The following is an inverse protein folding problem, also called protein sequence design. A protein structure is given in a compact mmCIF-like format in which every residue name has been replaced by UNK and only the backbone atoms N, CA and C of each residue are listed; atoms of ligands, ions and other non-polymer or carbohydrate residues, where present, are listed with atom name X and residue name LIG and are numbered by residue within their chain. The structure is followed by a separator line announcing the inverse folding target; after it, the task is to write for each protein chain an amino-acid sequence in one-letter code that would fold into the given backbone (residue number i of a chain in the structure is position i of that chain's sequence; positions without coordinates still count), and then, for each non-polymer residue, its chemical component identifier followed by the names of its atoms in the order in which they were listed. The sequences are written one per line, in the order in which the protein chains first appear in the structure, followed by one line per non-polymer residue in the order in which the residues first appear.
data_IF_481145763691
#
_entry.id   IF_481145763691
#
_cell.length_a   1.000
_cell.length_b   1.000
_cell.length_c   1.000
_cell.angle_alpha   90.00
_cell.angle_beta   90.00
_cell.angle_gamma   90.00
#
_symmetry.space_group_name_H-M   'P 1'
#
loop_
_entity.id
_entity.type
_entity.pdbx_description
1 polymer ?
#
# COMPACT_ATOMS: atom_id res chain seq x y z
N UNK A 1 -10.74 -5.41 -13.39
CA UNK A 1 -10.43 -3.96 -13.65
C UNK A 1 -8.72 -4.76 -14.21
N UNK A 2 -8.47 -4.27 -15.61
CA UNK A 2 -6.77 -4.45 -15.87
C UNK A 2 -5.78 -3.56 -15.48
N UNK A 3 -4.70 -3.92 -15.32
CA UNK A 3 -3.49 -2.68 -15.15
C UNK A 3 -3.46 -1.79 -16.41
N UNK A 4 -4.21 -2.13 -17.36
CA UNK A 4 -3.75 -1.02 -18.10
C UNK A 4 -4.80 -0.13 -18.33
N UNK A 5 -6.18 -0.52 -17.83
CA UNK A 5 -7.33 0.18 -18.23
C UNK A 5 -7.34 1.35 -16.79
N UNK A 6 -6.79 0.43 -15.49
CA UNK A 6 -6.40 1.49 -14.47
C UNK A 6 -5.69 2.50 -14.77
N UNK A 7 -4.31 2.49 -15.18
CA UNK A 7 -3.22 3.10 -15.56
C UNK A 7 -3.77 4.43 -16.70
N UNK A 8 -4.46 3.53 -17.55
CA UNK A 8 -4.91 4.46 -18.80
C UNK A 8 -5.33 6.18 -18.12
N UNK A 9 -6.64 5.40 -17.40
CA UNK A 9 -7.77 6.46 -16.66
C UNK A 9 -7.31 7.10 -15.38
N UNK A 10 -5.84 6.34 -14.76
CA UNK A 10 -5.42 7.95 -14.06
C UNK A 10 -4.61 8.76 -15.15
N UNK A 11 -3.84 8.33 -15.85
CA UNK A 11 -3.06 8.86 -16.96
C UNK A 11 -3.85 10.37 -17.58
N UNK A 12 -5.52 10.03 -17.76
CA UNK A 12 -6.02 10.76 -18.00
C UNK A 12 -6.62 11.87 -17.61
N UNK A 13 -6.90 11.62 -16.41
CA UNK A 13 -6.95 12.40 -14.97
C UNK A 13 -6.10 13.64 -14.75
N UNK A 14 -4.90 13.06 -15.00
CA UNK A 14 -3.47 13.92 -15.22
C UNK A 14 -3.01 14.73 -16.61
N UNK A 15 -3.52 14.48 -17.75
CA UNK A 15 -3.31 14.85 -18.79
C UNK A 15 -4.81 15.00 -19.49
N UNK A 16 -5.54 15.98 -19.45
CA UNK A 16 -6.62 16.34 -19.68
C UNK A 16 -6.40 16.39 -21.69
N UNK A 17 -7.23 15.79 -22.46
CA UNK A 17 -7.49 16.12 -23.83
C UNK A 17 -6.07 15.27 -24.70
N UNK A 18 -5.59 14.68 -24.12
CA UNK A 18 -4.50 13.76 -24.49
C UNK A 18 -4.98 12.03 -24.30
N UNK A 19 -4.90 11.61 -25.85
CA UNK A 19 -4.80 9.91 -25.93
C UNK A 19 -3.54 9.64 -24.92
N UNK A 20 -4.77 8.94 -24.31
CA UNK A 20 -3.07 8.02 -22.88
C UNK A 20 -2.66 7.17 -23.40
N UNK A 21 -3.46 5.86 -24.31
CA UNK A 21 -3.34 4.61 -24.33
C UNK A 21 -2.52 4.19 -24.79
N UNK A 22 -1.24 5.20 -25.42
CA UNK A 22 0.00 4.85 -25.71
C UNK A 22 1.07 4.84 -24.49
N UNK A 23 1.06 5.73 -23.79
CA UNK A 23 1.75 6.13 -22.65
C UNK A 23 1.62 5.09 -21.42
N UNK A 24 0.07 4.57 -21.40
CA UNK A 24 0.08 3.59 -20.32
C UNK A 24 0.56 2.08 -20.95
N UNK A 25 0.18 2.01 -22.36
CA UNK A 25 1.17 0.82 -22.88
C UNK A 25 2.80 0.84 -22.44
N UNK A 26 3.32 1.80 -22.70
CA UNK A 26 4.79 2.10 -22.54
C UNK A 26 5.00 1.78 -21.36
N UNK A 27 4.57 2.50 -20.23
CA UNK A 27 4.58 2.57 -19.05
C UNK A 27 4.65 1.24 -18.75
N UNK A 28 3.51 0.09 -18.92
CA UNK A 28 3.64 -1.02 -18.59
C UNK A 28 4.50 -1.86 -19.15
N UNK A 29 4.97 -1.81 -20.17
CA UNK A 29 5.84 -2.33 -21.14
C UNK A 29 7.53 -2.52 -20.67
N UNK A 30 7.98 -0.90 -20.12
CA UNK A 30 9.11 -0.96 -19.12
C UNK A 30 9.04 -1.73 -17.65
N UNK A 31 8.02 -1.35 -16.95
CA UNK A 31 7.79 -1.22 -15.63
C UNK A 31 7.03 -2.81 -15.15
N UNK A 32 6.34 -3.46 -16.29
CA UNK A 32 5.66 -4.91 -16.07
C UNK A 32 4.52 -4.67 -15.67
N UNK A 33 4.02 -4.22 -14.63
CA UNK A 33 3.04 -4.09 -14.02
C UNK A 33 2.44 -2.29 -13.35
N UNK A 34 1.34 -2.15 -12.85
CA UNK A 34 0.77 -0.75 -12.36
C UNK A 34 1.62 -0.56 -11.02
N UNK A 35 2.16 -1.63 -10.08
CA UNK A 35 3.11 -1.37 -9.05
C UNK A 35 4.37 -1.06 -9.56
N UNK A 36 5.24 -1.82 -10.68
CA UNK A 36 6.14 -1.53 -10.90
C UNK A 36 6.53 0.31 -11.39
N UNK A 37 5.36 0.52 -12.12
CA UNK A 37 4.94 1.77 -12.77
C UNK A 37 5.03 2.93 -11.80
N UNK A 38 4.25 2.58 -10.30
CA UNK A 38 4.07 3.36 -9.35
C UNK A 38 5.64 3.34 -8.48
N UNK A 39 6.37 2.56 -8.10
CA UNK A 39 7.70 2.03 -8.02
C UNK A 39 8.68 2.92 -8.85
N UNK A 40 8.94 2.67 -9.73
CA UNK A 40 9.70 3.65 -11.16
C UNK A 40 10.14 4.77 -10.01
N UNK A 41 11.30 5.25 -10.52
CA UNK A 41 12.39 6.02 -10.00
C UNK A 41 11.94 7.32 -10.92
N UNK A 42 11.67 8.50 -10.58
CA UNK A 42 11.39 10.27 -11.20
C UNK A 42 11.84 9.76 -12.50
N UNK A 43 13.71 9.92 -12.33
CA UNK A 43 14.00 10.32 -13.76
C UNK A 43 14.13 8.77 -14.67
N UNK A 44 13.60 7.44 -14.62
CA UNK A 44 12.98 6.58 -15.36
C UNK A 44 11.60 6.49 -16.40
N UNK A 45 10.69 7.50 -15.13
CA UNK A 45 9.43 7.70 -15.84
C UNK A 45 9.62 8.67 -17.07
N UNK A 46 10.96 10.14 -16.77
CA UNK A 46 10.96 10.99 -17.58
C UNK A 46 11.55 10.63 -18.91
N UNK A 47 12.36 9.54 -19.14
CA UNK A 47 12.62 8.67 -20.34
C UNK A 47 11.51 8.30 -20.85
N UNK A 48 10.33 8.14 -20.70
CA UNK A 48 8.76 7.70 -21.78
C UNK A 48 8.38 8.86 -22.32
N UNK A 49 8.16 8.78 -23.58
CA UNK A 49 8.06 9.39 -24.65
C UNK A 49 6.38 10.09 -23.85
N UNK A 50 6.04 11.42 -23.77
CA UNK A 50 4.76 11.77 -23.17
C UNK A 50 4.57 11.55 -21.97
N UNK A 51 5.59 11.67 -20.84
CA UNK A 51 5.70 11.91 -19.71
C UNK A 51 6.08 13.19 -19.54
N UNK A 52 5.13 14.12 -19.14
CA UNK A 52 5.67 15.71 -18.97
C UNK A 52 5.69 15.56 -18.05
N UNK A 53 5.92 17.20 -17.60
CA UNK A 53 6.12 17.36 -16.34
C UNK A 53 4.57 18.03 -15.41
N UNK A 54 3.46 17.72 -16.05
CA UNK A 54 2.49 17.57 -15.15
C UNK A 54 2.09 16.27 -14.47
N UNK A 55 2.43 15.18 -15.27
CA UNK A 55 2.27 13.54 -14.37
C UNK A 55 3.47 13.13 -13.68
N UNK A 56 4.44 14.11 -14.24
CA UNK A 56 5.92 14.11 -12.75
C UNK A 56 5.26 14.36 -11.51
N UNK A 57 4.64 16.01 -11.24
CA UNK A 57 3.73 16.29 -10.20
C UNK A 57 2.62 15.38 -9.76
N UNK A 58 1.61 14.96 -10.46
CA UNK A 58 0.88 14.16 -9.96
C UNK A 58 1.32 12.78 -9.72
N UNK A 59 2.59 11.78 -10.01
CA UNK A 59 3.17 10.72 -9.48
C UNK A 59 3.50 11.29 -8.14
N UNK A 60 4.10 12.57 -8.00
CA UNK A 60 4.41 12.95 -6.59
C UNK A 60 3.84 13.45 -5.65
N UNK A 61 2.93 13.65 -6.00
CA UNK A 61 0.95 13.77 -4.94
C UNK A 61 0.78 12.28 -4.65
N UNK A 62 0.85 11.43 -5.95
CA UNK A 62 -0.14 10.50 -5.15
C UNK A 62 1.13 9.17 -4.91
N UNK A 63 2.51 9.51 -4.93
CA UNK A 63 3.51 8.50 -4.05
C UNK A 63 3.67 9.47 -2.43
N UNK A 64 3.58 10.54 -2.56
CA UNK A 64 2.68 10.88 -0.64
C UNK A 64 1.93 10.64 -0.36
N UNK A 65 0.18 10.72 -1.28
CA UNK A 65 -0.74 9.87 -0.69
C UNK A 65 -0.88 8.48 -0.37
N UNK A 66 0.07 7.81 -1.42
CA UNK A 66 0.25 6.65 -0.75
C UNK A 66 1.09 6.34 0.43
N UNK A 67 2.35 7.10 0.49
CA UNK A 67 2.93 6.92 1.85
C UNK A 67 1.76 7.30 3.18
N UNK A 68 1.31 8.37 3.24
CA UNK A 68 0.63 8.55 3.93
C UNK A 68 -0.36 7.94 4.40
N UNK A 69 -1.36 7.00 3.34
CA UNK A 69 -2.22 6.06 3.52
C UNK A 69 -1.57 4.80 3.95
N UNK A 70 -0.16 4.71 3.04
CA UNK A 70 0.16 3.82 4.04
C UNK A 70 0.83 3.43 5.13
N UNK A 71 0.70 5.03 6.05
CA UNK A 71 1.23 5.28 7.21
C UNK A 71 0.31 5.69 8.03
N UNK A 72 -1.35 5.59 7.59
CA UNK A 72 -2.24 5.55 8.54
C UNK A 72 -2.91 4.40 9.00
N UNK A 73 -1.90 3.32 8.56
CA UNK A 73 -2.27 2.29 8.96
C UNK A 73 -0.84 2.07 10.02
N UNK A 74 0.29 2.70 9.86
CA UNK A 74 1.49 2.72 11.47
C UNK A 74 0.87 3.77 11.92
N UNK A 75 -0.44 4.40 12.05
CA UNK A 75 -0.53 4.64 13.32
C UNK A 75 -1.56 4.10 14.53
N UNK A 76 -0.75 3.53 15.37
CA UNK A 76 -0.65 2.53 16.58
C UNK A 76 -1.24 1.19 16.55
N UNK A 77 -0.83 0.07 15.46
CA UNK A 77 -1.68 -1.00 15.56
C UNK A 77 -0.14 -1.80 15.71
N UNK A 78 -0.43 -2.69 16.73
CA UNK A 78 0.73 -3.67 17.30
C UNK A 78 1.05 -4.18 16.74
N UNK A 79 2.55 -4.64 16.04
CA UNK A 79 2.71 -5.82 15.26
C UNK A 79 2.73 -7.18 15.38
N UNK A 80 2.09 -8.07 14.80
CA UNK A 80 2.34 -9.63 15.74
C UNK A 80 2.64 -10.20 14.11
N UNK A 81 4.34 -9.90 13.90
CA UNK A 81 4.44 -10.52 12.71
C UNK A 81 5.74 -11.67 13.27
N UNK A 82 5.57 -12.08 14.40
CA UNK A 82 6.23 -13.45 14.95
C UNK A 82 5.69 -14.03 16.27
N UNK A 83 5.99 -14.64 16.34
CA UNK A 83 5.88 -15.80 17.21
C UNK A 83 6.20 -15.27 18.94
N UNK A 84 7.26 -14.36 19.05
CA UNK A 84 7.38 -13.68 19.94
C UNK A 84 6.97 -12.51 20.08
N UNK A 85 6.54 -11.86 19.00
CA UNK A 85 5.47 -10.44 19.12
C UNK A 85 3.92 -10.65 19.72
N UNK A 86 3.52 -11.75 19.05
CA UNK A 86 2.67 -12.65 19.86
C UNK A 86 2.70 -13.31 21.09
N UNK A 87 4.04 -14.01 21.59
CA UNK A 87 3.84 -13.88 23.12
C UNK A 87 4.08 -13.09 23.89
N UNK A 88 4.76 -11.49 23.79
CA UNK A 88 5.38 -10.75 24.49
C UNK A 88 4.17 -10.05 24.82
N UNK A 89 3.13 -9.61 23.50
CA UNK A 89 1.93 -9.30 23.85
C UNK A 89 1.15 -9.94 24.74
N UNK A 90 0.87 -11.10 24.49
CA UNK A 90 -0.18 -12.16 25.41
C UNK A 90 0.29 -12.05 27.05
N UNK A 91 1.52 -12.16 26.93
CA UNK A 91 2.16 -12.02 28.75
C UNK A 91 1.82 -10.62 29.02
N UNK A 92 1.87 -9.33 28.36
CA UNK A 92 1.40 -7.88 28.52
C UNK A 92 0.03 -8.16 29.25
N UNK A 93 -1.01 -8.81 28.11
CA UNK A 93 -2.31 -8.53 28.88
C UNK A 93 -3.08 -9.66 29.75
N UNK A 94 -2.01 -10.83 29.52
CA UNK A 94 -2.66 -11.56 30.72
C UNK A 94 -2.10 -11.72 31.87
N UNK A 95 -0.74 -10.88 32.12
CA UNK A 95 -0.30 -10.87 33.48
C UNK A 95 -1.60 -10.21 34.39
N UNK A 96 -1.39 -11.42 35.60
CA UNK A 96 -2.15 -10.84 36.32
C UNK A 96 -3.78 -11.61 36.64
N UNK A 97 -3.75 -12.66 35.60
CA UNK A 97 -4.53 -13.72 35.62
C UNK A 97 -4.27 -15.06 36.45
N UNK A 98 -5.42 -15.37 37.19
CA UNK A 98 -4.92 -16.89 37.51
C UNK A 98 -5.57 -17.91 37.08
N UNK A 99 -6.51 -17.86 36.22
CA UNK A 99 -7.21 -18.43 35.09
C UNK A 99 -6.66 -18.66 33.76
N UNK A 100 -6.80 -20.18 33.21
CA UNK A 100 -6.44 -20.23 31.94
C UNK A 100 -7.31 -19.70 30.64
N UNK A 101 -7.02 -19.09 29.97
CA UNK A 101 -7.84 -17.91 28.90
C UNK A 101 -7.37 -18.31 27.82
N UNK A 102 -8.70 -18.10 27.11
CA UNK A 102 -8.65 -18.20 25.48
C UNK A 102 -8.88 -17.04 24.61
N UNK A 103 -7.72 -16.86 24.11
CA UNK A 103 -8.36 -15.52 22.97
C UNK A 103 -7.93 -15.29 21.85
N UNK A 104 -9.10 -14.65 20.87
CA UNK A 104 -8.79 -14.71 19.62
C UNK A 104 -8.05 -13.08 19.23
N UNK A 105 -7.21 -13.38 18.81
CA UNK A 105 -6.62 -12.20 18.03
C UNK A 105 -7.08 -11.83 16.35
N UNK A 106 -7.64 -11.00 15.89
CA UNK A 106 -8.00 -10.71 14.42
C UNK A 106 -6.88 -9.43 13.99
N UNK A 107 -6.17 -10.16 12.84
CA UNK A 107 -4.86 -9.20 11.88
C UNK A 107 -5.03 -9.03 10.35
N UNK A 108 -4.87 -7.71 10.27
CA UNK A 108 -5.01 -7.22 8.71
C UNK A 108 -3.80 -8.60 7.89
N UNK A 109 -4.21 -8.48 7.05
CA UNK A 109 -2.77 -8.88 5.75
C UNK A 109 -1.52 -8.70 6.00
N UNK A 110 -1.34 -7.49 7.05
CA UNK A 110 -0.07 -7.09 7.58
C UNK A 110 0.54 -7.61 8.68
N UNK A 111 -0.20 -8.31 9.23
CA UNK A 111 -0.52 -8.87 10.61
C UNK A 111 -0.37 -7.79 11.50
N UNK A 112 -0.98 -6.70 11.28
CA UNK A 112 -1.19 -5.92 12.54
C UNK A 112 -2.47 -6.01 13.30
N UNK A 113 -2.73 -5.80 14.20
CA UNK A 113 -4.01 -6.30 15.25
C UNK A 113 -4.72 -5.29 15.46
N UNK A 114 -6.09 -6.23 14.94
CA UNK A 114 -7.26 -5.05 14.01
C UNK A 114 -8.13 -5.30 15.76
N UNK A 115 -8.26 -6.60 16.48
CA UNK A 115 -9.19 -6.72 17.37
C UNK A 115 -8.74 -8.23 18.61
N UNK A 116 -8.80 -8.08 19.78
CA UNK A 116 -8.32 -9.20 20.55
C UNK A 116 -9.32 -8.88 21.65
N UNK A 117 -10.13 -10.58 21.59
CA UNK A 117 -11.35 -11.13 21.71
C UNK A 117 -11.47 -12.23 22.68
N UNK A 118 -11.84 -12.07 24.19
CA UNK A 118 -12.38 -13.42 24.64
C UNK A 118 -12.89 -14.56 24.28
N UNK A 119 -12.72 -15.65 24.59
CA UNK A 119 -13.38 -16.85 23.92
C UNK A 119 -14.21 -17.52 24.82
N UNK A 120 -15.01 -17.10 25.66
CA UNK A 120 -16.29 -17.90 26.45
C UNK A 120 -15.88 -19.22 26.17
#
# INVERSE_FOLDING_TARGET
MPDYELLELLLFYAVPRRDTKPLARALLARFSDIRGVLDARYAELREIDGFGESLATFWKVLREVRARYGASSLRRREELSSPAAVAAMAKRRLAGQDEAECWLALVDAQTRLLSWQRLQ
#
